data_IF_133090301577
#
_entry.id   IF_133090301577
#
_cell.length_a   1.000
_cell.length_b   1.000
_cell.length_c   1.000
_cell.angle_alpha   90.00
_cell.angle_beta   90.00
_cell.angle_gamma   90.00
#
_symmetry.space_group_name_H-M   'P 1'
#
loop_
_entity.id
_entity.type
_entity.pdbx_description
1 polymer ?
#
# COMPACT_ATOMS: atom_id res chain seq x y z
N UNK A 1 -4.90 -19.09 41.67
CA UNK A 1 -4.33 -18.54 40.78
C UNK A 1 -5.30 -19.24 39.35
N UNK A 2 -6.23 -18.55 38.90
CA UNK A 2 -7.29 -19.03 37.66
C UNK A 2 -6.50 -19.18 36.57
N UNK A 3 -6.24 -19.93 35.32
CA UNK A 3 -5.74 -19.93 34.12
C UNK A 3 -6.97 -18.96 33.86
N UNK A 4 -5.87 -17.94 32.66
CA UNK A 4 -6.23 -17.96 31.97
C UNK A 4 -6.99 -17.92 30.21
N UNK A 5 -7.88 -18.42 30.05
CA UNK A 5 -8.69 -18.59 28.75
C UNK A 5 -8.16 -18.33 27.94
N UNK A 6 -7.67 -19.09 26.66
CA UNK A 6 -7.06 -18.02 25.36
C UNK A 6 -8.59 -18.03 24.96
N UNK A 7 -8.99 -16.89 24.51
CA UNK A 7 -9.92 -16.59 23.48
C UNK A 7 -9.65 -17.46 22.12
N UNK A 8 -10.60 -18.16 21.80
CA UNK A 8 -10.23 -19.01 21.15
C UNK A 8 -12.01 -18.43 20.09
N UNK A 9 -11.14 -18.02 18.92
CA UNK A 9 -12.00 -17.60 17.67
C UNK A 9 -13.51 -18.18 17.63
N UNK A 10 -14.65 -17.76 17.76
CA UNK A 10 -15.97 -18.36 17.66
C UNK A 10 -15.79 -19.41 16.40
N UNK A 11 -16.72 -20.58 16.28
CA UNK A 11 -16.94 -21.43 15.21
C UNK A 11 -17.15 -20.47 14.21
N UNK A 12 -16.53 -20.65 12.86
CA UNK A 12 -16.98 -20.02 11.72
C UNK A 12 -18.07 -20.81 11.01
N UNK A 13 -19.32 -19.94 10.26
CA UNK A 13 -19.81 -20.61 9.27
C UNK A 13 -19.27 -21.44 8.86
N UNK A 14 -20.05 -22.83 7.99
CA UNK A 14 -19.11 -23.60 7.48
C UNK A 14 -19.36 -23.09 6.05
N UNK A 15 -17.79 -22.88 6.02
CA UNK A 15 -17.20 -22.68 4.49
C UNK A 15 -17.06 -23.79 3.76
N UNK A 16 -17.77 -22.66 2.47
CA UNK A 16 -18.05 -23.57 0.83
C UNK A 16 -16.41 -24.64 0.83
N UNK A 17 -16.33 -25.67 0.91
CA UNK A 17 -15.08 -26.47 0.68
C UNK A 17 -14.16 -26.24 -0.21
N UNK A 18 -14.80 -25.45 -1.37
CA UNK A 18 -13.66 -25.00 -2.20
C UNK A 18 -13.07 -23.78 -1.54
N UNK A 19 -13.55 -22.93 -1.14
CA UNK A 19 -12.94 -21.63 -0.36
C UNK A 19 -11.98 -22.29 0.56
N UNK A 20 -11.95 -22.96 1.25
CA UNK A 20 -10.84 -23.57 2.21
C UNK A 20 -10.04 -24.31 1.32
N UNK A 21 -10.18 -24.96 0.36
CA UNK A 21 -9.12 -25.27 -0.47
C UNK A 21 -8.28 -23.97 -1.02
N UNK A 22 -9.01 -23.08 -1.52
CA UNK A 22 -8.54 -21.91 -1.73
C UNK A 22 -7.78 -21.24 -1.11
N UNK A 23 -7.77 -21.48 0.21
CA UNK A 23 -6.83 -20.59 1.30
C UNK A 23 -6.09 -21.24 1.84
N UNK A 24 -6.36 -22.79 1.71
CA UNK A 24 -4.93 -23.51 1.86
C UNK A 24 -3.57 -23.19 1.13
N UNK A 25 -4.31 -23.06 -0.60
CA UNK A 25 -3.33 -22.51 -1.72
C UNK A 25 -2.94 -21.16 -1.58
N UNK A 26 -3.31 -20.76 -0.95
CA UNK A 26 -2.84 -18.78 -0.39
C UNK A 26 -1.75 -19.32 0.70
N UNK A 27 -1.41 -20.16 1.56
CA UNK A 27 -0.69 -20.23 2.64
C UNK A 27 -1.73 -19.60 3.70
N UNK A 28 -3.05 -19.73 3.59
CA UNK A 28 -3.81 -19.55 5.34
C UNK A 28 -3.58 -20.95 5.88
N UNK A 29 -2.43 -20.63 6.59
CA UNK A 29 -2.23 -21.82 7.60
C UNK A 29 -2.95 -21.55 8.66
N UNK A 30 -2.90 -21.29 8.86
CA UNK A 30 -4.07 -20.71 11.08
C UNK A 30 -5.65 -20.51 10.60
N UNK A 31 -6.13 -21.47 11.55
CA UNK A 31 -7.70 -21.05 11.58
C UNK A 31 -7.93 -19.46 11.77
N UNK A 32 -6.95 -18.62 12.47
CA UNK A 32 -7.79 -17.37 12.23
C UNK A 32 -7.27 -16.86 10.96
N UNK A 33 -6.39 -17.13 10.19
CA UNK A 33 -6.33 -16.71 8.37
C UNK A 33 -7.34 -17.29 7.98
N UNK A 34 -8.00 -18.60 8.28
CA UNK A 34 -8.56 -19.43 7.26
C UNK A 34 -10.05 -18.56 7.31
N UNK A 35 -10.14 -18.07 8.92
CA UNK A 35 -11.41 -17.10 9.20
C UNK A 35 -11.71 -16.07 8.35
N UNK A 36 -10.69 -15.05 8.73
CA UNK A 36 -10.80 -13.84 7.38
C UNK A 36 -10.60 -13.68 6.40
N UNK A 37 -10.13 -15.35 5.40
CA UNK A 37 -10.30 -15.27 4.31
C UNK A 37 -11.46 -15.70 3.64
N UNK A 38 -12.40 -16.49 4.26
CA UNK A 38 -13.37 -16.84 4.29
C UNK A 38 -14.70 -15.46 4.24
N UNK A 39 -14.20 -14.75 5.59
CA UNK A 39 -15.24 -13.55 5.52
C UNK A 39 -14.86 -12.66 4.42
N UNK A 40 -13.92 -12.20 3.90
CA UNK A 40 -13.12 -11.29 2.61
C UNK A 40 -13.83 -12.38 1.33
N UNK A 41 -13.48 -13.41 1.42
CA UNK A 41 -14.17 -13.67 -0.14
C UNK A 41 -15.41 -13.99 -0.27
N UNK A 42 -16.05 -13.96 0.70
CA UNK A 42 -17.66 -14.50 0.78
C UNK A 42 -18.68 -13.29 1.10
N UNK A 43 -18.16 -12.31 1.40
CA UNK A 43 -18.13 -10.83 1.42
C UNK A 43 -18.70 -10.14 -0.46
N UNK A 44 -20.46 -9.43 -0.06
CA UNK A 44 -20.87 -9.11 -0.87
C UNK A 44 -20.34 -7.51 -1.21
N UNK A 45 -19.84 -7.05 -0.52
CA UNK A 45 -19.47 -5.85 -0.63
C UNK A 45 -18.32 -5.44 0.64
N UNK A 46 -17.28 -4.38 0.58
CA UNK A 46 -16.57 -4.02 1.28
C UNK A 46 -16.98 -3.81 2.31
N UNK A 47 -18.62 -3.06 3.25
CA UNK A 47 -18.87 -3.26 4.41
C UNK A 47 -19.49 -4.36 4.84
N UNK A 48 -19.91 -4.88 4.11
CA UNK A 48 -20.45 -6.35 4.41
C UNK A 48 -19.28 -7.48 4.97
N UNK A 49 -17.61 -7.28 4.45
CA UNK A 49 -16.66 -8.02 4.62
C UNK A 49 -16.58 -7.51 6.13
N UNK A 50 -16.63 -5.98 6.42
CA UNK A 50 -16.01 -4.91 7.71
C UNK A 50 -16.83 -5.41 8.52
N UNK A 51 -17.89 -5.69 8.62
CA UNK A 51 -18.82 -5.72 9.52
C UNK A 51 -18.42 -6.90 10.06
N UNK A 52 -18.70 -8.02 9.25
CA UNK A 52 -18.50 -9.70 9.45
C UNK A 52 -16.79 -9.86 9.95
N UNK A 53 -15.67 -8.84 9.68
CA UNK A 53 -15.05 -8.97 10.38
C UNK A 53 -14.55 -8.52 11.93
N UNK A 54 -15.07 -7.29 12.33
CA UNK A 54 -15.25 -7.11 13.21
C UNK A 54 -16.39 -7.82 14.34
N UNK A 55 -17.01 -8.64 13.44
CA UNK A 55 -17.81 -9.71 14.58
C UNK A 55 -16.82 -10.86 15.14
N UNK A 56 -15.84 -11.07 14.45
CA UNK A 56 -14.65 -11.94 14.93
C UNK A 56 -13.62 -11.86 16.26
N UNK A 57 -14.30 -10.45 16.42
CA UNK A 57 -14.04 -10.05 17.59
C UNK A 57 -12.17 -10.21 17.78
N UNK A 58 -11.33 -10.47 16.71
CA UNK A 58 -9.83 -10.36 16.78
C UNK A 58 -8.91 -9.26 17.39
N UNK A 59 -8.00 -10.22 18.51
CA UNK A 59 -7.33 -9.67 19.34
C UNK A 59 -6.11 -9.63 18.94
N UNK A 60 -5.11 -8.58 19.21
CA UNK A 60 -3.53 -8.31 19.74
C UNK A 60 -3.31 -9.03 18.78
N UNK A 61 -2.16 -9.59 17.87
CA UNK A 61 -1.88 -10.45 17.32
C UNK A 61 -2.40 -10.76 16.18
N UNK A 62 -3.98 -11.59 16.67
CA UNK A 62 -4.99 -11.79 15.88
C UNK A 62 -5.20 -10.89 15.02
N UNK A 63 -5.46 -9.62 15.38
CA UNK A 63 -5.60 -8.46 14.51
C UNK A 63 -5.27 -7.95 12.80
N UNK A 64 -3.49 -8.09 13.68
CA UNK A 64 -2.79 -8.21 12.45
C UNK A 64 -2.75 -8.55 11.71
N UNK A 65 -3.45 -10.12 11.88
CA UNK A 65 -3.50 -11.03 10.56
C UNK A 65 -4.64 -10.82 9.46
N UNK A 66 -5.74 -9.65 9.61
CA UNK A 66 -6.48 -9.11 8.69
C UNK A 66 -5.97 -8.55 7.93
N UNK A 67 -4.55 -7.64 8.23
CA UNK A 67 -3.72 -6.49 7.14
C UNK A 67 -2.87 -8.34 6.10
N UNK A 68 -2.63 -8.65 6.64
CA UNK A 68 -2.15 -10.23 6.12
C UNK A 68 -2.97 -10.67 5.01
N UNK A 69 -4.02 -11.22 5.36
CA UNK A 69 -4.59 -11.92 4.87
C UNK A 69 -5.35 -10.82 3.54
N UNK A 70 -5.77 -9.72 3.95
CA UNK A 70 -6.45 -8.42 2.83
C UNK A 70 -5.63 -7.89 1.48
N UNK A 71 -4.22 -8.23 1.90
CA UNK A 71 -2.77 -7.98 1.55
C UNK A 71 -2.28 -8.90 0.32
N UNK A 72 -2.55 -10.26 1.36
CA UNK A 72 -2.46 -11.44 0.04
C UNK A 72 -3.41 -11.79 -0.69
N UNK A 73 -4.68 -11.88 -0.53
CA UNK A 73 -6.05 -11.89 -0.98
C UNK A 73 -5.96 -10.72 -2.05
N UNK A 74 -5.83 -9.76 -2.40
CA UNK A 74 -5.25 -8.56 -3.21
C UNK A 74 -4.27 -8.53 -4.52
N UNK A 75 -3.07 -9.57 -3.94
CA UNK A 75 -2.19 -9.56 -4.86
C UNK A 75 -2.03 -10.81 -5.39
N UNK A 76 -2.94 -11.56 -4.95
CA UNK A 76 -3.38 -12.95 -6.31
C UNK A 76 -4.54 -13.01 -7.07
N UNK A 77 -5.24 -11.61 -7.00
CA UNK A 77 -5.84 -11.19 -8.18
C UNK A 77 -5.53 -10.93 -9.79
N UNK A 78 -6.28 -11.62 -10.79
CA UNK A 78 -5.78 -11.00 -11.75
C UNK A 78 -5.80 -9.79 -12.79
N UNK A 79 -6.96 -9.15 -12.13
CA UNK A 79 -7.13 -7.58 -11.94
C UNK A 79 -6.90 -7.32 -10.89
N UNK A 80 -6.50 -6.09 -10.77
CA UNK A 80 -6.73 -5.23 -9.17
C UNK A 80 -7.82 -4.94 -8.84
N UNK A 81 -8.51 -5.19 -8.18
CA UNK A 81 -9.65 -5.07 -6.92
C UNK A 81 -9.74 -4.07 -5.96
N UNK A 82 -10.26 -2.83 -6.26
CA UNK A 82 -10.42 -1.90 -6.04
C UNK A 82 -11.33 -1.97 -4.06
N UNK A 83 -11.87 -3.32 -4.39
CA UNK A 83 -12.50 -3.77 -2.70
C UNK A 83 -11.76 -3.76 -1.71
N UNK A 84 -9.86 -4.64 -2.21
CA UNK A 84 -9.53 -4.41 -1.11
C UNK A 84 -8.61 -3.42 -0.39
N UNK A 85 -8.68 -2.79 -0.99
CA UNK A 85 -8.10 -1.19 -0.92
C UNK A 85 -8.74 -0.14 -0.16
N UNK A 86 -10.06 -0.11 -0.22
CA UNK A 86 -11.56 0.48 0.24
C UNK A 86 -11.57 -0.25 1.69
N UNK A 87 -12.22 -2.26 1.74
CA UNK A 87 -12.17 -2.61 3.16
C UNK A 87 -10.62 -1.86 3.76
N UNK A 88 -9.28 -2.31 3.54
CA UNK A 88 -8.10 -1.83 4.16
C UNK A 88 -8.41 -0.22 4.89
N UNK A 89 -8.54 0.78 3.88
CA UNK A 89 -9.30 1.97 4.20
C UNK A 89 -10.17 2.53 5.57
N UNK A 90 -11.32 1.63 5.32
CA UNK A 90 -12.39 1.35 6.28
C UNK A 90 -11.45 0.86 7.70
N UNK A 91 -10.89 -0.06 7.59
CA UNK A 91 -10.24 -0.67 8.54
C UNK A 91 -9.63 0.44 9.44
N UNK A 92 -8.40 1.12 8.71
CA UNK A 92 -7.46 1.95 8.86
C UNK A 92 -8.24 3.13 9.94
N UNK A 93 -9.55 3.54 9.35
CA UNK A 93 -9.82 4.52 9.85
C UNK A 93 -10.94 4.36 11.02
N UNK A 94 -11.22 2.99 11.32
CA UNK A 94 -11.88 2.40 12.56
C UNK A 94 -11.21 2.44 13.43
N UNK A 95 -9.49 1.70 13.21
CA UNK A 95 -8.67 1.18 14.59
C UNK A 95 -7.53 1.77 13.86
N UNK A 96 -6.71 2.66 14.41
CA UNK A 96 -5.62 3.23 13.89
C UNK A 96 -4.32 2.44 14.68
N UNK A 97 -4.55 1.13 15.30
CA UNK A 97 -3.62 -0.32 15.07
C UNK A 97 -3.32 -1.16 13.23
N UNK A 98 -4.63 -0.98 12.93
CA UNK A 98 -4.84 -1.15 11.26
C UNK A 98 -3.47 -0.63 10.68
N UNK A 99 -3.47 0.54 10.73
CA UNK A 99 -2.38 1.41 10.01
C UNK A 99 -1.25 1.09 10.31
N UNK A 100 -0.96 0.38 11.68
CA UNK A 100 0.61 -0.18 11.57
C UNK A 100 0.50 -1.34 11.24
N UNK A 101 -0.78 -2.11 11.09
CA UNK A 101 -0.24 -3.63 10.69
C UNK A 101 -0.49 -3.86 8.81
N UNK A 102 -1.49 -2.93 8.26
CA UNK A 102 -1.23 -2.59 6.93
C UNK A 102 0.40 -1.71 6.67
N UNK A 103 1.10 -1.12 7.15
CA UNK A 103 2.83 -0.71 6.96
C UNK A 103 2.97 -1.76 6.99
N UNK A 104 3.29 -2.31 8.03
CA UNK A 104 4.19 -4.00 8.53
C UNK A 104 3.94 -4.94 7.23
N UNK A 105 2.93 -5.34 6.42
CA UNK A 105 2.56 -6.53 5.79
C UNK A 105 2.96 -5.77 4.40
N UNK A 106 2.65 -4.16 4.10
CA UNK A 106 3.11 -3.66 3.22
C UNK A 106 5.06 -3.89 3.15
N UNK A 107 5.32 -3.47 3.74
CA UNK A 107 6.82 -3.36 3.75
C UNK A 107 7.13 -4.59 3.82
N UNK A 108 7.04 -5.71 4.24
CA UNK A 108 6.73 -7.53 4.58
C UNK A 108 7.36 -7.39 2.71
N UNK A 109 5.90 -6.98 1.88
CA UNK A 109 6.36 -7.32 0.54
C UNK A 109 6.83 -6.39 -0.54
N UNK A 110 7.21 -4.97 0.26
CA UNK A 110 8.22 -4.51 -0.79
C UNK A 110 9.23 -5.00 -0.43
N UNK A 111 10.22 -5.73 0.67
CA UNK A 111 11.03 -6.38 0.79
C UNK A 111 11.58 -7.93 -0.24
N UNK A 112 9.94 -8.54 -0.32
CA UNK A 112 10.08 -9.39 -1.01
C UNK A 112 9.31 -9.16 -2.70
N UNK A 113 9.81 -8.12 -3.11
CA UNK A 113 9.41 -7.73 -4.53
C UNK A 113 9.58 -8.47 -5.49
N UNK A 114 10.82 -9.28 -5.60
CA UNK A 114 11.45 -9.96 -6.22
C UNK A 114 11.05 -11.58 -6.57
N UNK A 115 10.16 -11.93 -5.21
CA UNK A 115 9.05 -13.31 -5.02
C UNK A 115 7.93 -12.68 -5.70
N UNK A 116 7.61 -11.52 -5.75
CA UNK A 116 6.18 -11.49 -6.22
C UNK A 116 6.20 -12.10 -8.03
N UNK A 117 5.30 -11.90 -8.80
CA UNK A 117 4.24 -12.22 -9.65
C UNK A 117 4.47 -10.43 -10.37
N UNK A 118 4.43 -10.20 -11.46
CA UNK A 118 4.76 -9.39 -12.20
C UNK A 118 3.08 -8.54 -11.86
N UNK A 119 2.07 -9.45 -12.39
CA UNK A 119 0.65 -8.81 -11.14
C UNK A 119 0.41 -8.77 -10.21
N UNK A 120 0.79 -9.40 -9.19
CA UNK A 120 0.85 -9.18 -7.79
C UNK A 120 1.51 -7.68 -7.26
N UNK A 121 2.63 -7.49 -8.16
CA UNK A 121 3.27 -5.66 -8.10
C UNK A 121 2.70 -4.93 -8.42
N UNK A 122 1.87 -4.87 -9.57
CA UNK A 122 0.74 -4.10 -10.09
C UNK A 122 0.00 -3.85 -9.00
N UNK A 123 -0.92 -5.04 -8.96
CA UNK A 123 -2.17 -5.07 -7.74
C UNK A 123 -1.41 -4.27 -6.32
N UNK A 124 -0.08 -4.58 -5.98
CA UNK A 124 0.34 -3.81 -4.51
C UNK A 124 0.68 -2.25 -5.24
N UNK A 125 1.23 -1.92 -5.75
CA UNK A 125 1.11 -0.69 -6.46
C UNK A 125 -0.04 -0.19 -6.06
N UNK A 126 -0.74 -0.50 -6.82
CA UNK A 126 -2.72 0.14 -7.02
C UNK A 126 -2.88 0.28 -5.40
N UNK A 127 -2.73 -0.68 -4.68
CA UNK A 127 -3.07 -0.91 -3.22
C UNK A 127 -2.58 0.04 -2.36
N UNK A 128 -1.34 0.49 -2.89
CA UNK A 128 -0.49 1.68 -1.94
C UNK A 128 -0.49 3.06 -2.67
N UNK A 129 -1.55 3.27 -3.54
CA UNK A 129 -1.51 4.32 -3.55
C UNK A 129 -3.06 4.56 -3.81
N UNK A 130 -3.71 3.32 -3.70
CA UNK A 130 -5.40 4.11 -3.18
C UNK A 130 -5.56 4.55 -1.34
N UNK A 131 -4.39 3.68 -0.84
CA UNK A 131 -3.95 3.80 0.91
C UNK A 131 -3.33 5.48 0.85
N UNK A 132 -2.30 5.98 0.03
CA UNK A 132 -1.73 7.18 0.53
C UNK A 132 -2.62 8.17 -0.11
N UNK A 133 -3.22 8.53 -1.61
CA UNK A 133 -4.14 9.57 -1.64
C UNK A 133 -5.38 9.60 -0.84
N UNK A 134 -6.09 8.65 -0.23
CA UNK A 134 -7.18 7.92 0.92
C UNK A 134 -7.00 8.71 2.15
N UNK A 135 -5.61 9.13 2.39
CA UNK A 135 -4.70 9.32 3.60
C UNK A 135 -4.89 8.66 4.97
N UNK A 136 -4.70 7.13 4.17
CA UNK A 136 -4.73 6.13 5.31
C UNK A 136 -3.59 5.68 5.36
N UNK A 137 -2.34 5.64 4.83
CA UNK A 137 -0.89 5.84 4.76
C UNK A 137 -0.24 6.62 4.52
N UNK A 138 0.94 7.40 5.16
CA UNK A 138 1.95 8.22 4.61
C UNK A 138 2.96 8.03 3.63
N UNK A 139 3.04 8.85 2.57
CA UNK A 139 4.20 8.38 1.38
C UNK A 139 5.48 7.75 1.61
N UNK A 140 5.71 8.26 3.28
CA UNK A 140 6.90 7.50 3.51
C UNK A 140 6.70 6.27 4.14
N UNK A 141 5.84 5.53 3.84
CA UNK A 141 6.03 3.86 4.02
C UNK A 141 7.35 3.27 3.02
N UNK A 142 7.05 4.37 1.77
CA UNK A 142 8.20 3.94 0.54
C UNK A 142 9.59 3.71 0.93
N UNK A 143 9.89 4.94 2.53
CA UNK A 143 11.11 4.96 2.84
C UNK A 143 11.94 3.22 2.92
N UNK A 144 11.55 2.43 2.86
CA UNK A 144 12.24 0.85 3.04
C UNK A 144 12.89 0.69 1.99
N UNK A 145 12.73 1.23 0.79
CA UNK A 145 13.21 1.01 -0.43
C UNK A 145 14.48 1.72 -0.07
N UNK A 146 15.87 0.58 -0.41
CA UNK A 146 17.02 1.41 -0.22
C UNK A 146 17.38 2.28 -1.51
N UNK A 147 17.21 3.00 -1.66
CA UNK A 147 17.77 4.14 -3.01
C UNK A 147 19.10 3.76 -3.67
N UNK A 148 20.21 3.21 -2.54
CA UNK A 148 21.38 3.07 -2.84
C UNK A 148 21.38 2.15 -3.91
N UNK A 149 20.70 0.89 -3.68
CA UNK A 149 20.16 -0.48 -4.31
C UNK A 149 19.25 -0.50 -5.59
N UNK A 150 18.90 0.10 -6.25
CA UNK A 150 17.77 -0.02 -7.13
C UNK A 150 17.88 -0.88 -8.49
N UNK A 151 17.35 -2.06 -7.70
CA UNK A 151 16.43 -3.13 -9.45
C UNK A 151 16.22 -2.51 -10.28
N UNK A 152 15.85 -2.86 -11.90
CA UNK A 152 15.07 -2.33 -12.28
C UNK A 152 13.33 -2.91 -11.94
N UNK A 153 13.39 -3.96 -11.23
CA UNK A 153 12.35 -4.04 -10.62
C UNK A 153 11.35 -2.93 -9.54
N UNK A 154 12.13 -3.03 -8.80
CA UNK A 154 12.83 -1.78 -7.39
C UNK A 154 11.91 -0.98 -8.45
N UNK A 155 12.83 -0.29 -9.32
CA UNK A 155 12.75 1.18 -10.21
C UNK A 155 11.02 1.30 -10.98
N UNK A 156 10.84 0.31 -11.87
CA UNK A 156 9.28 -0.18 -11.96
C UNK A 156 8.13 -0.08 -11.58
N UNK A 157 8.28 -0.81 -9.85
CA UNK A 157 7.50 -0.77 -8.87
C UNK A 157 7.03 0.89 -8.06
N UNK A 158 8.01 1.82 -7.86
CA UNK A 158 8.26 2.93 -7.74
C UNK A 158 7.72 3.71 -8.36
N UNK A 159 8.29 3.65 -10.23
CA UNK A 159 7.51 4.50 -10.62
C UNK A 159 5.86 4.63 -10.96
N UNK A 160 5.31 3.13 -11.32
CA UNK A 160 4.26 3.08 -11.30
C UNK A 160 3.69 3.67 -9.90
N UNK A 161 3.96 3.58 -8.56
CA UNK A 161 3.25 4.14 -7.58
C UNK A 161 3.49 5.84 -7.73
N UNK A 162 4.64 6.76 -7.66
CA UNK A 162 4.95 8.09 -8.30
C UNK A 162 3.91 8.39 -9.23
N UNK A 163 3.88 8.03 -10.32
CA UNK A 163 3.25 7.99 -11.81
C UNK A 163 1.99 8.14 -11.24
N UNK A 164 1.41 7.23 -10.71
CA UNK A 164 0.00 7.08 -10.33
C UNK A 164 -0.57 8.03 -9.57
N UNK A 165 0.80 8.94 -8.32
CA UNK A 165 0.24 10.03 -7.46
C UNK A 165 -0.01 11.31 -8.05
N UNK A 166 1.20 11.15 -9.08
CA UNK A 166 1.81 13.02 -9.57
C UNK A 166 0.80 12.63 -10.79
N UNK A 167 0.10 11.85 -11.37
CA UNK A 167 -0.78 12.50 -12.42
C UNK A 167 -2.23 11.99 -12.11
N UNK A 168 -2.62 12.05 -10.92
CA UNK A 168 -3.87 12.04 -9.81
C UNK A 168 -4.88 13.36 -10.48
N UNK A 169 -6.34 13.45 -10.94
CA UNK A 169 -6.49 14.07 -11.72
C UNK A 169 -7.03 15.23 -10.56
N UNK A 170 -6.70 15.29 -9.16
CA UNK A 170 -7.29 16.25 -8.58
C UNK A 170 -5.64 16.70 -7.90
N UNK A 171 -4.86 17.57 -8.46
CA UNK A 171 -3.34 18.33 -8.14
C UNK A 171 -3.41 18.29 -6.45
N UNK A 172 -4.44 19.11 -5.85
CA UNK A 172 -4.38 19.67 -4.40
C UNK A 172 -4.36 18.32 -4.12
N UNK A 173 -4.80 16.88 -3.89
CA UNK A 173 -4.48 15.98 -3.21
C UNK A 173 -3.40 15.35 -3.46
N UNK A 174 -2.52 15.38 -5.22
CA UNK A 174 -1.14 15.05 -5.63
C UNK A 174 0.14 16.34 -4.04
N UNK A 175 -0.40 17.33 -3.79
CA UNK A 175 0.20 17.83 -3.25
C UNK A 175 0.44 17.84 -2.27
N UNK A 176 -0.83 17.18 -1.46
CA UNK A 176 -1.17 17.16 -0.10
C UNK A 176 -0.22 15.56 0.37
N UNK A 177 0.14 14.89 -0.35
CA UNK A 177 1.07 13.57 -0.31
C UNK A 177 2.34 14.28 -0.16
N UNK A 178 3.12 14.90 -1.10
CA UNK A 178 4.48 15.30 -0.70
C UNK A 178 4.55 16.53 0.87
N UNK A 179 3.10 17.74 0.73
CA UNK A 179 3.40 17.88 2.16
C UNK A 179 3.44 17.42 3.51
N UNK A 180 2.92 16.16 3.38
CA UNK A 180 2.99 15.11 4.80
C UNK A 180 4.34 15.08 4.99
N UNK A 181 5.22 14.56 4.47
CA UNK A 181 6.42 14.44 4.37
C UNK A 181 7.75 15.41 4.36
N UNK A 182 7.22 16.27 4.17
CA UNK A 182 7.83 17.84 3.88
C UNK A 182 8.44 18.06 5.13
N UNK A 183 8.19 18.04 5.98
CA UNK A 183 8.04 18.81 7.47
C UNK A 183 8.88 17.70 8.48
N UNK A 184 9.01 16.89 8.31
CA UNK A 184 9.86 15.79 9.40
C UNK A 184 11.20 15.94 8.87
N UNK A 185 12.11 16.42 10.48
CA UNK A 185 13.19 16.44 9.65
C UNK A 185 14.09 15.07 9.29
N UNK A 186 13.24 13.87 10.04
CA UNK A 186 13.62 12.75 10.01
C UNK A 186 13.88 12.08 8.82
N UNK A 187 12.66 12.67 7.45
CA UNK A 187 12.73 12.32 6.40
C UNK A 187 13.61 12.88 5.39
N UNK A 188 14.45 14.04 5.77
CA UNK A 188 15.49 14.34 4.65
C UNK A 188 16.06 13.83 3.45
N UNK A 189 16.69 12.56 3.99
CA UNK A 189 17.53 11.54 2.93
C UNK A 189 16.17 10.98 1.77
N UNK A 190 14.87 10.75 2.70
CA UNK A 190 14.12 10.07 1.74
C UNK A 190 13.37 11.13 1.02
N UNK A 191 13.57 12.17 1.26
CA UNK A 191 13.11 13.59 0.41
C UNK A 191 14.23 13.79 -1.02
N UNK A 192 15.26 13.73 -0.59
CA UNK A 192 16.45 13.78 -1.21
C UNK A 192 16.59 12.94 -2.44
N UNK A 193 16.73 11.28 -1.81
CA UNK A 193 16.33 10.15 -3.06
C UNK A 193 14.87 10.34 -3.30
N UNK A 194 13.58 10.80 -2.73
CA UNK A 194 12.73 10.60 -4.03
C UNK A 194 13.11 12.17 -5.40
N UNK A 195 13.12 12.74 -4.57
CA UNK A 195 13.28 13.84 -5.79
C UNK A 195 14.51 13.40 -6.51
N UNK A 196 15.25 12.92 -6.74
CA UNK A 196 16.67 12.42 -7.22
C UNK A 196 15.73 11.65 -8.13
N UNK A 197 14.90 10.45 -7.61
CA UNK A 197 14.35 9.68 -8.37
C UNK A 197 12.97 10.06 -9.40
N UNK A 198 12.32 11.40 -8.83
CA UNK A 198 11.17 11.66 -9.78
C UNK A 198 12.23 12.26 -10.99
N UNK A 199 13.18 13.17 -11.04
CA UNK A 199 13.52 13.77 -12.17
C UNK A 199 14.41 12.53 -12.95
N UNK A 200 14.95 11.79 -12.26
CA UNK A 200 15.87 10.58 -13.20
C UNK A 200 15.04 9.85 -13.79
N UNK A 201 14.34 8.79 -13.38
CA UNK A 201 13.20 7.69 -13.37
C UNK A 201 12.08 8.24 -13.96
N UNK A 202 11.47 9.48 -13.32
CA UNK A 202 9.99 10.04 -14.43
C UNK A 202 10.27 11.04 -15.08
N UNK A 203 10.94 11.75 -15.30
CA UNK A 203 11.13 13.04 -15.93
C UNK A 203 11.56 12.24 -17.23
N UNK A 204 13.17 11.92 -16.77
CA UNK A 204 14.48 12.03 -18.03
C UNK A 204 13.78 10.81 -18.97
N UNK A 205 13.58 9.96 -18.01
CA UNK A 205 12.84 8.20 -18.48
C UNK A 205 11.79 8.67 -19.69
N UNK A 206 10.90 9.24 -19.26
CA UNK A 206 9.56 9.66 -20.18
C UNK A 206 10.41 10.32 -21.52
N UNK A 207 11.30 11.12 -21.74
CA UNK A 207 11.76 12.20 -22.46
C UNK A 207 12.64 11.25 -23.41
N UNK A 208 13.24 10.10 -22.57
CA UNK A 208 14.05 9.34 -23.68
C UNK A 208 13.30 7.90 -24.32
N UNK A 209 11.80 8.05 -23.73
CA UNK A 209 10.92 6.83 -24.39
C UNK A 209 9.68 7.75 -24.68
N UNK A 210 9.75 8.24 -25.89
CA UNK A 210 8.79 9.12 -26.95
C UNK A 210 7.54 8.25 -27.12
N UNK A 211 7.29 7.17 -26.70
CA UNK A 211 5.74 6.31 -27.12
C UNK A 211 4.61 5.73 -25.94
N UNK A 212 5.41 6.44 -24.34
CA UNK A 212 4.71 6.16 -23.34
C UNK A 212 3.59 7.06 -22.53
N UNK A 213 3.92 8.79 -22.73
CA UNK A 213 3.24 9.43 -22.51
C UNK A 213 2.92 10.28 -23.72
N UNK A 214 1.40 11.10 -23.88
CA UNK A 214 1.54 11.93 -25.02
C UNK A 214 2.16 13.10 -24.66
N UNK A 215 2.10 14.25 -25.44
CA UNK A 215 2.92 15.74 -25.21
C UNK A 215 1.85 15.92 -24.19
N UNK A 216 0.96 15.85 -24.24
CA UNK A 216 0.02 16.58 -22.90
C UNK A 216 0.22 16.30 -21.72
N UNK A 217 0.28 15.13 -21.55
CA UNK A 217 0.56 13.94 -20.48
C UNK A 217 2.22 14.25 -19.64
N UNK A 218 3.26 14.49 -21.05
CA UNK A 218 4.40 14.88 -20.27
C UNK A 218 4.58 16.36 -20.10
N UNK A 219 3.71 17.31 -20.70
CA UNK A 219 3.94 18.32 -20.12
C UNK A 219 3.31 18.50 -18.92
N UNK A 220 2.04 18.25 -18.35
CA UNK A 220 1.35 17.98 -17.29
C UNK A 220 2.35 17.58 -16.01
N UNK A 221 3.29 16.13 -16.36
CA UNK A 221 4.12 15.73 -15.40
C UNK A 221 5.08 16.55 -15.54
N UNK A 222 5.46 17.32 -16.29
CA UNK A 222 7.00 18.20 -15.93
C UNK A 222 6.38 19.51 -14.87
N UNK A 223 5.48 20.16 -15.43
CA UNK A 223 4.47 20.70 -14.35
C UNK A 223 4.65 20.43 -12.85
N UNK A 224 4.03 19.47 -12.66
CA UNK A 224 3.04 19.07 -11.48
C UNK A 224 4.58 18.34 -10.91
N UNK A 225 5.90 18.12 -11.37
CA UNK A 225 7.21 17.62 -10.58
C UNK A 225 7.69 18.93 -9.70
N UNK A 226 7.50 20.14 -10.75
CA UNK A 226 7.97 21.35 -10.37
C UNK A 226 7.75 21.96 -8.94
N UNK A 227 6.18 21.54 -9.09
CA UNK A 227 5.26 22.07 -7.62
C UNK A 227 5.88 20.89 -6.54
N UNK A 228 5.61 19.57 -6.70
CA UNK A 228 6.20 18.92 -6.02
C UNK A 228 7.84 18.75 -5.62
N UNK A 229 8.40 19.22 -6.11
CA UNK A 229 10.12 19.77 -6.23
C UNK A 229 10.28 20.92 -5.52
N UNK A 230 9.41 22.11 -5.40
CA UNK A 230 9.37 23.25 -4.41
C UNK A 230 9.06 22.32 -3.21
N UNK A 231 8.22 21.43 -2.75
CA UNK A 231 7.35 20.91 -1.57
C UNK A 231 8.45 20.23 -0.32
N UNK A 232 9.01 19.92 -1.86
CA UNK A 232 10.20 18.79 -1.20
C UNK A 232 11.74 19.52 -0.49
N UNK A 233 11.79 20.46 -1.31
CA UNK A 233 12.79 21.26 -1.12
C UNK A 233 12.55 22.70 0.53
N UNK A 234 11.36 22.59 0.36
CA UNK A 234 10.63 23.76 1.13
C UNK A 234 11.47 24.70 2.89
N UNK A 235 11.84 22.45 3.06
CA UNK A 235 12.84 22.94 4.52
C UNK A 235 13.83 22.72 4.27
N UNK A 236 14.83 22.52 3.18
CA UNK A 236 16.54 23.03 3.23
C UNK A 236 17.26 23.23 3.74
N UNK A 237 16.69 25.20 3.06
CA UNK A 237 17.17 26.14 4.50
C UNK A 237 17.11 26.09 5.49
N UNK A 238 16.35 25.63 6.09
CA UNK A 238 16.71 25.73 7.80
C UNK A 238 17.54 24.83 8.51
N UNK A 239 17.90 23.93 7.85
CA UNK A 239 19.24 22.81 8.10
C UNK A 239 20.34 23.13 7.77
N UNK A 240 20.93 24.30 7.41
CA UNK A 240 22.31 24.67 7.60
C UNK A 240 22.67 24.94 8.95
N UNK A 241 23.68 24.16 9.23
CA UNK A 241 24.56 23.69 10.78
C UNK A 241 25.65 24.55 10.68
#
# INVERSE_FOLDING_TARGET
RPQAEKPVAKPLPTGDQKLLELARKQRMNTDVRRSIFCVIMAAEDYMSAFEKLEQLSLRGPQQREVAHVVVACCLQEKIYNPYYAVLAHKLIDTDRKYQLSFQFTIWDKIKDLDGLSKQGMTNLAQFIVHLIMEKGLPLSILKIIEFSDLTKRTVKFMRQILLSIIMNEDLQSTLEVFHRIAKPPKLHMFRESLKLFIQHFLVKNAEKKNNVLSEKEMATLKERTVEVDKILTMHENKLRF
#
